data_IF_578492085048
#
_entry.id   IF_578492085048
#
_cell.length_a   1.000
_cell.length_b   1.000
_cell.length_c   1.000
_cell.angle_alpha   90.00
_cell.angle_beta   90.00
_cell.angle_gamma   90.00
#
_symmetry.space_group_name_H-M   'P 1'
#
loop_
_entity.id
_entity.type
_entity.pdbx_description
1 polymer ?
#
# COMPACT_ATOMS: atom_id res chain seq x y z
N UNK A 1 1.34 -17.08 3.45
CA UNK A 1 -0.11 -16.80 3.18
C UNK A 1 -0.46 -17.72 2.19
N UNK A 2 -1.68 -18.08 2.34
CA UNK A 2 -2.76 -19.27 1.73
C UNK A 2 -3.09 -18.90 0.63
N UNK A 3 -2.79 -19.43 -0.91
CA UNK A 3 -2.98 -18.79 -1.74
C UNK A 3 -4.82 -19.17 -1.97
N UNK A 4 -5.20 -20.27 -1.28
CA UNK A 4 -6.82 -20.53 -1.64
C UNK A 4 -7.97 -19.37 -1.10
N UNK A 5 -7.19 -18.48 -0.26
CA UNK A 5 -7.82 -17.45 0.12
C UNK A 5 -7.55 -16.36 -1.15
N UNK A 6 -6.93 -16.32 -1.88
CA UNK A 6 -7.07 -14.70 -2.69
C UNK A 6 -7.71 -14.57 -3.77
N UNK A 7 -8.40 -13.60 -3.40
CA UNK A 7 -9.66 -12.84 -4.86
C UNK A 7 -9.26 -11.76 -4.86
N UNK A 8 -9.99 -11.03 -6.10
CA UNK A 8 -9.56 -10.20 -6.36
C UNK A 8 -10.08 -8.90 -5.38
N UNK A 9 -10.79 -9.02 -4.99
CA UNK A 9 -10.88 -8.20 -3.71
C UNK A 9 -10.40 -8.13 -2.72
N UNK A 10 -9.88 -8.61 -2.59
CA UNK A 10 -8.81 -8.91 -1.45
C UNK A 10 -7.07 -8.69 -1.74
N UNK A 11 -6.67 -9.23 -2.16
CA UNK A 11 -5.86 -9.15 -3.14
C UNK A 11 -4.83 -8.35 -2.70
N UNK A 12 -5.07 -6.99 -2.87
CA UNK A 12 -4.95 -5.50 -2.06
C UNK A 12 -4.31 -5.63 -0.87
N UNK A 13 -5.52 -6.29 0.26
CA UNK A 13 -4.99 -6.37 1.55
C UNK A 13 -3.90 -7.25 2.31
N UNK A 14 -3.70 -8.58 1.14
CA UNK A 14 -3.06 -9.47 1.12
C UNK A 14 -1.61 -8.89 0.77
N UNK A 15 -1.12 -7.83 -0.55
CA UNK A 15 -0.37 -7.51 -1.06
C UNK A 15 0.53 -6.72 0.34
N UNK A 16 -0.40 -5.68 0.44
CA UNK A 16 0.04 -4.80 1.24
C UNK A 16 0.73 -5.54 2.55
N UNK A 17 -0.10 -6.54 2.94
CA UNK A 17 0.45 -7.47 4.32
C UNK A 17 2.15 -7.61 4.22
N UNK A 18 2.15 -7.74 3.02
CA UNK A 18 3.88 -8.27 2.87
C UNK A 18 4.44 -7.47 2.98
N UNK A 19 4.16 -6.03 2.52
CA UNK A 19 5.33 -5.07 2.93
C UNK A 19 5.88 -4.79 4.11
N UNK A 20 7.26 -5.14 4.77
CA UNK A 20 8.03 -4.31 5.91
C UNK A 20 7.23 -3.70 6.81
N UNK A 21 7.00 -3.68 8.03
CA UNK A 21 6.21 -2.43 8.46
C UNK A 21 4.78 -2.49 8.55
N UNK A 22 4.17 -3.11 7.69
CA UNK A 22 2.63 -2.91 7.66
C UNK A 22 2.07 -4.22 8.06
N UNK A 23 1.42 -4.19 9.10
CA UNK A 23 0.45 -5.54 9.67
C UNK A 23 -0.41 -5.30 8.98
N UNK A 24 -1.24 -6.56 9.07
CA UNK A 24 -2.86 -6.66 8.49
C UNK A 24 -3.94 -5.62 8.72
N UNK A 25 -3.82 -5.54 9.83
CA UNK A 25 -4.84 -4.58 10.44
C UNK A 25 -4.55 -3.39 10.05
N UNK A 26 -3.64 -2.77 9.22
CA UNK A 26 -3.01 -1.73 8.61
C UNK A 26 -3.88 -2.06 6.88
N UNK A 27 -3.20 -3.12 6.57
CA UNK A 27 -3.58 -2.96 5.23
C UNK A 27 -5.12 -3.42 4.98
N UNK A 28 -5.95 -3.97 5.66
CA UNK A 28 -6.94 -3.63 5.61
C UNK A 28 -8.04 -2.15 5.91
N UNK A 29 -7.05 -1.54 6.84
CA UNK A 29 -7.59 -0.23 7.02
C UNK A 29 -7.29 0.74 5.45
N UNK A 30 -5.97 0.24 5.04
CA UNK A 30 -5.91 0.93 3.64
C UNK A 30 -6.44 0.55 2.76
N UNK A 31 -7.15 -0.59 2.35
CA UNK A 31 -7.65 -0.72 1.11
C UNK A 31 -9.27 -0.71 1.22
N UNK A 32 -9.74 -0.12 2.71
CA UNK A 32 -10.94 0.00 2.91
C UNK A 32 -11.31 1.50 2.48
N UNK A 33 -10.17 2.25 1.51
CA UNK A 33 -10.61 3.86 1.07
C UNK A 33 -10.51 3.42 -0.20
N UNK A 34 -10.20 2.14 -0.60
CA UNK A 34 -10.35 1.89 -1.94
C UNK A 34 -10.99 0.91 -2.45
N UNK A 35 -11.75 0.68 -3.71
CA UNK A 35 -12.29 -0.27 -4.33
C UNK A 35 -11.71 -1.01 -4.74
N UNK A 36 -10.53 -1.16 -5.25
CA UNK A 36 -9.02 -2.21 -5.97
C UNK A 36 -8.05 -2.35 -5.84
N UNK A 37 -7.20 -3.39 -6.03
CA UNK A 37 -5.84 -2.81 -5.70
C UNK A 37 -5.25 -1.53 -7.05
N UNK A 38 -6.05 -2.02 -7.96
CA UNK A 38 -5.47 -0.78 -9.07
C UNK A 38 -6.12 0.33 -9.00
N UNK A 39 -7.20 0.66 -8.51
CA UNK A 39 -7.69 1.95 -7.55
C UNK A 39 -6.59 2.26 -6.78
N UNK A 40 -5.78 1.86 -6.10
CA UNK A 40 -4.33 2.44 -5.07
C UNK A 40 -3.94 2.46 -5.82
N UNK A 41 -3.49 1.35 -6.53
CA UNK A 41 -2.41 2.01 -7.45
C UNK A 41 -2.39 3.37 -8.59
N UNK A 42 -3.50 3.53 -9.00
CA UNK A 42 -3.88 4.66 -10.21
C UNK A 42 -4.07 5.75 -9.59
N UNK A 43 -4.14 5.57 -8.34
CA UNK A 43 -4.27 7.20 -7.10
C UNK A 43 -3.06 7.40 -6.86
N UNK A 44 -2.39 6.41 -6.59
CA UNK A 44 -0.91 6.66 -6.02
C UNK A 44 0.28 7.43 -6.97
N UNK A 45 -0.12 7.24 -8.65
CA UNK A 45 0.33 7.31 -9.33
C UNK A 45 -0.19 8.95 -10.13
N UNK A 46 -0.97 9.30 -9.95
CA UNK A 46 -1.63 10.69 -9.91
C UNK A 46 -1.54 11.46 -9.27
N UNK A 47 -1.84 11.17 -7.88
CA UNK A 47 -1.23 11.91 -6.26
C UNK A 47 -0.78 10.89 -5.23
N UNK A 48 0.42 11.27 -5.17
CA UNK A 48 1.59 10.90 -4.32
C UNK A 48 0.98 11.27 -2.43
N UNK A 49 -0.22 11.81 -2.77
CA UNK A 49 -0.14 12.60 -1.57
C UNK A 49 -1.38 11.78 -0.95
N UNK A 50 -2.08 10.96 -1.85
CA UNK A 50 -3.45 10.55 -1.25
C UNK A 50 -3.57 9.29 -0.08
N UNK A 51 -2.81 9.29 -0.03
CA UNK A 51 -2.01 8.05 1.26
C UNK A 51 -1.99 9.03 2.67
N UNK A 52 -1.82 10.23 2.32
CA UNK A 52 -2.09 11.36 3.56
C UNK A 52 -3.08 11.42 4.02
N UNK A 53 -4.46 11.35 3.66
CA UNK A 53 -5.29 11.03 4.08
C UNK A 53 -6.37 10.14 4.69
N UNK A 54 -5.70 9.10 4.35
CA UNK A 54 -6.24 8.00 5.11
C UNK A 54 -5.84 7.83 6.72
N UNK A 55 -6.72 7.42 7.18
CA UNK A 55 -6.72 7.38 8.58
C UNK A 55 -7.08 6.16 9.25
N UNK A 56 -7.00 5.61 10.29
CA UNK A 56 -6.83 4.14 10.96
C UNK A 56 -7.74 4.20 12.21
N UNK A 57 -8.54 3.50 12.45
CA UNK A 57 -9.17 3.89 13.48
C UNK A 57 -8.50 2.89 14.98
N UNK A 58 -8.26 3.67 16.23
CA UNK A 58 -7.35 3.09 17.47
C UNK A 58 -8.13 3.27 18.06
N UNK A 59 -7.70 2.70 19.78
CA UNK A 59 -8.03 2.60 20.74
C UNK A 59 -8.52 4.39 21.39
N UNK A 60 -7.90 5.10 20.70
CA UNK A 60 -8.08 6.49 20.94
C UNK A 60 -8.47 7.94 19.87
N UNK A 61 -9.05 6.64 18.84
CA UNK A 61 -9.67 7.88 18.16
C UNK A 61 -9.41 7.08 16.69
N UNK A 62 -9.12 7.94 15.10
CA UNK A 62 -8.60 8.10 14.13
C UNK A 62 -7.03 8.38 14.14
N UNK A 63 -6.21 8.39 13.33
CA UNK A 63 -4.77 8.58 13.34
C UNK A 63 -4.45 8.31 12.01
N UNK A 64 -3.44 9.06 11.42
CA UNK A 64 -2.84 9.22 10.13
C UNK A 64 -2.01 7.76 10.13
N UNK A 65 -2.10 7.67 8.98
CA UNK A 65 -0.79 6.88 8.61
C UNK A 65 0.50 7.55 8.83
N UNK A 66 1.51 6.43 9.34
CA UNK A 66 3.24 7.16 10.21
C UNK A 66 3.96 7.42 8.09
N UNK A 67 4.99 8.23 7.95
CA UNK A 67 5.85 8.48 6.84
C UNK A 67 6.01 7.13 6.57
N UNK A 68 7.07 6.25 7.54
CA UNK A 68 7.55 5.07 7.24
C UNK A 68 6.55 4.23 6.39
N UNK A 69 5.00 3.96 7.23
CA UNK A 69 4.34 3.30 6.23
C UNK A 69 3.95 3.87 4.72
N UNK A 70 3.42 5.28 4.76
CA UNK A 70 3.39 5.60 3.61
C UNK A 70 4.35 5.85 2.49
N UNK A 71 6.03 5.74 3.45
CA UNK A 71 7.32 5.52 2.00
C UNK A 71 7.52 4.27 1.63
N UNK A 72 6.85 3.09 2.51
CA UNK A 72 7.41 1.86 2.13
C UNK A 72 5.98 1.04 0.87
N UNK A 73 5.36 1.85 0.86
CA UNK A 73 3.92 1.71 0.24
C UNK A 73 4.14 2.28 -0.86
N UNK A 74 4.62 3.05 -1.41
CA UNK A 74 4.89 4.01 -2.45
C UNK A 74 6.55 3.55 -2.90
N UNK A 75 7.32 2.53 -2.30
CA UNK A 75 8.64 2.19 -2.82
C UNK A 75 8.78 1.10 -3.13
N UNK A 76 7.65 0.08 -2.83
CA UNK A 76 7.32 -1.22 -2.74
C UNK A 76 6.39 -1.09 -4.22
N UNK A 77 5.06 -0.39 -4.21
CA UNK A 77 4.17 -0.20 -4.90
C UNK A 77 4.23 0.61 -6.68
N UNK A 78 5.66 1.35 -5.81
CA UNK A 78 5.69 2.52 -7.45
C UNK A 78 6.69 1.89 -7.92
N UNK A 79 7.80 0.56 -7.25
CA UNK A 79 8.88 0.11 -7.80
C UNK A 79 8.72 0.24 -9.62
N UNK A 80 10.15 0.39 -9.77
CA UNK A 80 10.58 0.89 -11.50
C UNK A 80 11.63 -0.09 -11.87
N UNK A 81 11.59 -0.81 -12.28
CA UNK A 81 12.11 -2.12 -12.48
C UNK A 81 13.58 -1.09 -13.62
N UNK A 82 13.16 -0.84 -14.52
CA UNK A 82 13.46 0.15 -15.50
C UNK A 82 14.47 1.55 -14.77
N UNK A 83 14.05 2.00 -13.81
CA UNK A 83 15.39 2.97 -13.04
C UNK A 83 16.69 2.49 -12.64
N UNK A 84 15.74 0.64 -12.36
CA UNK A 84 17.20 0.24 -11.05
C UNK A 84 17.79 -0.37 -12.10
N UNK A 85 17.48 -0.65 -13.28
CA UNK A 85 18.71 -0.91 -14.44
C UNK A 85 19.34 -0.41 -15.09
N UNK A 86 18.90 1.60 -15.05
CA UNK A 86 19.38 1.88 -15.70
C UNK A 86 20.64 2.69 -14.75
N UNK A 87 20.81 2.87 -13.62
CA UNK A 87 21.71 2.85 -12.81
C UNK A 87 22.63 1.60 -12.56
N UNK A 88 22.55 0.51 -13.07
CA UNK A 88 23.38 -0.85 -13.18
C UNK A 88 23.98 -0.74 -13.95
N UNK A 89 23.61 -0.09 -15.10
CA UNK A 89 24.31 0.07 -16.62
C UNK A 89 24.86 1.10 -16.48
N UNK A 90 24.86 1.78 -16.12
CA UNK A 90 25.76 2.95 -15.95
C UNK A 90 27.42 2.91 -14.65
#
# INVERSE_FOLDING_TARGET
>A
VKKKNIRPDNIGEIILSQIPGISSKTSVAIMQNFSSLYELLTKLQKDNKCLNEITIKSKNGKRRLSQSVISSIKTYLLYNKDSVVIKINT
#
